data_IF_391682612529
#
_entry.id   IF_391682612529
#
_cell.length_a   1.000
_cell.length_b   1.000
_cell.length_c   1.000
_cell.angle_alpha   90.00
_cell.angle_beta   90.00
_cell.angle_gamma   90.00
#
_symmetry.space_group_name_H-M   'P 1'
#
loop_
_entity.id
_entity.type
_entity.pdbx_description
1 polymer ?
#
# COMPACT_ATOMS: atom_id res chain seq x y z
N UNK A 1 18.78 -3.67 -0.40
CA UNK A 1 17.87 -2.70 -0.87
C UNK A 1 18.18 -1.54 -2.10
N UNK A 2 17.23 -1.58 -2.96
CA UNK A 2 17.80 -1.03 -4.30
C UNK A 2 17.49 0.61 -3.91
N UNK A 3 18.14 1.70 -4.22
CA UNK A 3 17.57 2.95 -3.98
C UNK A 3 16.59 3.34 -4.87
N UNK A 4 16.52 2.52 -6.07
CA UNK A 4 15.41 2.64 -6.65
C UNK A 4 14.02 2.04 -6.57
N UNK A 5 13.86 0.80 -6.19
CA UNK A 5 12.79 0.43 -5.16
C UNK A 5 12.60 1.24 -4.18
N UNK A 6 13.49 1.57 -3.28
CA UNK A 6 12.93 2.74 -2.44
C UNK A 6 12.14 3.74 -2.98
N UNK A 7 12.39 4.30 -3.84
CA UNK A 7 11.74 5.54 -4.48
C UNK A 7 10.42 5.44 -4.93
N UNK A 8 10.43 4.50 -5.56
CA UNK A 8 9.17 3.48 -6.34
C UNK A 8 8.18 3.34 -5.10
N UNK A 9 8.62 2.18 -4.15
CA UNK A 9 7.25 2.23 -3.17
C UNK A 9 7.50 3.72 -2.17
N UNK A 10 8.19 4.34 -2.35
CA UNK A 10 7.53 5.89 -1.61
C UNK A 10 5.73 6.40 -2.23
N UNK A 11 6.68 6.82 -3.80
CA UNK A 11 5.81 7.13 -4.65
C UNK A 11 4.13 6.10 -4.85
N UNK A 12 4.42 5.06 -5.03
CA UNK A 12 3.24 4.10 -4.34
C UNK A 12 2.18 4.31 -3.12
N UNK A 13 3.32 4.47 -2.13
CA UNK A 13 2.84 4.60 -0.88
C UNK A 13 1.81 5.93 -1.46
N UNK A 14 2.39 6.98 -1.52
CA UNK A 14 1.78 8.58 -1.11
C UNK A 14 0.64 8.47 -2.28
N UNK A 15 0.41 7.69 -3.26
CA UNK A 15 -0.60 7.78 -4.49
C UNK A 15 -1.45 6.63 -3.68
N UNK A 16 -1.21 5.79 -3.16
CA UNK A 16 -2.21 4.82 -2.66
C UNK A 16 -3.11 5.88 -1.58
N UNK A 17 -1.95 6.21 -0.70
CA UNK A 17 -3.08 6.97 0.51
C UNK A 17 -3.67 8.37 -0.08
N UNK A 18 -3.59 9.10 -1.27
CA UNK A 18 -3.93 10.31 -1.61
C UNK A 18 -5.43 9.24 -1.99
N UNK A 19 -5.52 8.10 -2.73
CA UNK A 19 -6.54 7.84 -2.96
C UNK A 19 -7.72 7.17 -2.33
N UNK A 20 -7.24 6.57 -0.99
CA UNK A 20 -8.03 6.60 0.18
C UNK A 20 -8.36 7.72 1.02
N UNK A 21 -7.48 8.64 1.29
CA UNK A 21 -8.29 10.07 1.64
C UNK A 21 -8.77 10.63 1.46
N UNK A 22 -8.99 10.56 -0.01
CA UNK A 22 -9.41 11.73 -1.44
C UNK A 22 -8.50 13.28 -1.54
N UNK A 23 -7.57 13.46 -0.83
CA UNK A 23 -6.66 14.53 -0.92
C UNK A 23 -5.55 14.33 -2.23
N UNK A 24 -5.19 14.98 -2.75
CA UNK A 24 -4.19 15.18 -3.79
C UNK A 24 -2.74 15.69 -3.27
N UNK A 25 -2.41 15.82 -2.56
CA UNK A 25 -1.18 16.20 -1.72
C UNK A 25 -0.24 16.04 -0.68
N UNK A 26 -0.89 14.47 -1.04
CA UNK A 26 -0.15 13.49 0.44
C UNK A 26 1.32 13.27 0.08
N UNK A 27 2.49 13.95 0.87
CA UNK A 27 3.54 13.49 0.80
C UNK A 27 3.90 12.45 2.38
N UNK A 28 4.46 11.76 1.90
CA UNK A 28 5.28 10.93 2.77
C UNK A 28 6.86 10.97 3.05
N UNK A 29 7.46 11.03 4.45
CA UNK A 29 8.88 11.25 4.74
C UNK A 29 9.29 10.46 4.57
N UNK A 30 8.85 8.81 4.82
CA UNK A 30 9.51 7.74 4.65
C UNK A 30 8.46 6.42 4.03
N UNK A 31 8.90 5.34 4.24
CA UNK A 31 8.28 4.14 4.43
C UNK A 31 7.26 3.76 5.25
N UNK A 32 6.07 3.12 5.56
CA UNK A 32 5.91 2.76 6.13
C UNK A 32 5.02 3.77 7.79
N UNK A 33 5.00 5.43 7.14
CA UNK A 33 4.30 6.48 7.93
C UNK A 33 2.52 6.13 7.82
N UNK A 34 2.54 5.21 6.34
CA UNK A 34 1.28 4.91 5.66
C UNK A 34 0.40 4.12 7.14
N UNK A 35 0.91 3.41 7.90
CA UNK A 35 0.67 2.63 8.89
C UNK A 35 0.29 3.87 9.94
N UNK A 36 0.61 4.95 10.59
CA UNK A 36 0.59 5.73 11.61
C UNK A 36 -1.00 6.55 11.01
N UNK A 37 -0.91 6.40 9.56
CA UNK A 37 -2.22 7.66 9.08
C UNK A 37 -3.32 6.22 8.66
N UNK A 38 -3.34 4.85 8.84
CA UNK A 38 -4.17 4.63 8.47
C UNK A 38 -4.73 3.60 9.31
N UNK A 39 -3.96 3.45 10.69
CA UNK A 39 -4.30 2.64 11.27
C UNK A 39 -6.06 2.67 12.41
N UNK A 40 -6.09 3.49 12.13
CA UNK A 40 -7.72 3.98 12.65
C UNK A 40 -8.38 4.01 11.65
N UNK A 41 -8.62 3.99 10.46
CA UNK A 41 -9.63 3.56 9.04
C UNK A 41 -9.66 2.40 9.07
N UNK A 42 -11.25 2.03 9.24
CA UNK A 42 -10.99 0.69 8.78
C UNK A 42 -11.26 0.82 7.31
N UNK A 43 -11.22 -0.05 6.31
CA UNK A 43 -10.96 0.22 4.75
C UNK A 43 -11.16 -1.30 4.18
N UNK A 44 -11.46 -1.41 2.93
CA UNK A 44 -11.85 -2.18 1.91
C UNK A 44 -11.04 -1.86 0.76
N UNK A 45 -9.78 -2.95 0.79
CA UNK A 45 -9.34 -2.43 -0.92
C UNK A 45 -9.25 -3.72 -1.37
N UNK A 46 -8.79 -3.22 -3.14
CA UNK A 46 -9.59 -4.20 -3.64
C UNK A 46 -8.44 -4.03 -5.02
N UNK A 47 -7.15 -5.05 -5.05
CA UNK A 47 -6.01 -4.41 -5.88
C UNK A 47 -6.06 -5.96 -7.18
N UNK A 48 -6.82 -5.13 -8.15
CA UNK A 48 -6.97 -6.00 -9.30
C UNK A 48 -5.86 -6.17 -10.30
N UNK A 49 -5.96 -7.66 -11.06
CA UNK A 49 -4.69 -7.80 -11.71
C UNK A 49 -3.30 -7.14 -11.20
N UNK A 50 -2.93 -7.70 -10.04
CA UNK A 50 -1.56 -7.81 -9.40
C UNK A 50 -0.71 -8.62 -9.78
N UNK A 51 0.55 -8.38 -10.85
CA UNK A 51 1.61 -9.38 -11.48
C UNK A 51 3.11 -8.46 -10.85
N UNK A 52 3.24 -7.63 -9.71
CA UNK A 52 4.40 -7.01 -9.03
C UNK A 52 4.76 -7.33 -7.85
N UNK A 53 5.45 -7.87 -7.48
CA UNK A 53 5.57 -8.24 -6.10
C UNK A 53 6.31 -6.86 -5.32
N UNK A 54 6.66 -5.97 -5.88
CA UNK A 54 7.23 -4.34 -5.46
C UNK A 54 5.66 -4.02 -5.03
N UNK A 55 5.30 -4.25 -5.88
CA UNK A 55 3.42 -3.44 -5.32
C UNK A 55 2.58 -3.82 -4.27
N UNK A 56 2.99 -5.59 -4.26
CA UNK A 56 2.64 -5.71 -2.78
C UNK A 56 3.48 -5.64 -1.95
N UNK A 57 4.68 -5.51 -1.86
CA UNK A 57 5.26 -5.01 -0.30
C UNK A 57 5.34 -3.95 -0.29
N UNK A 58 4.84 -2.89 -1.33
CA UNK A 58 4.67 -1.36 -1.21
C UNK A 58 3.46 -1.38 -0.32
N UNK A 59 2.53 -1.91 -0.59
CA UNK A 59 1.24 -1.46 -0.66
C UNK A 59 0.46 -2.68 0.71
N UNK A 60 1.12 -3.97 0.90
CA UNK A 60 0.48 -4.80 2.15
C UNK A 60 1.71 -5.60 3.09
N UNK A 61 2.85 -5.24 2.58
CA UNK A 61 4.00 -5.84 3.13
C UNK A 61 4.22 -5.35 4.77
N UNK A 62 3.47 -4.69 5.28
CA UNK A 62 2.87 -4.34 6.88
C UNK A 62 2.04 -4.96 7.09
N UNK A 63 1.58 -5.43 8.28
CA UNK A 63 0.22 -6.02 8.66
C UNK A 63 -0.46 -5.31 9.38
N UNK A 64 0.51 -4.15 10.10
CA UNK A 64 0.01 -3.21 11.16
C UNK A 64 -0.77 -1.86 10.48
N UNK A 65 -0.52 -1.77 9.28
CA UNK A 65 -1.06 -0.22 8.53
C UNK A 65 -2.45 0.39 9.33
N UNK A 66 -3.85 -1.25 8.82
CA UNK A 66 -5.37 -0.33 8.96
C UNK A 66 -5.52 -0.53 10.11
N UNK A 67 -6.75 -0.01 10.60
CA UNK A 67 -8.17 -0.27 11.33
C UNK A 67 -8.52 -1.44 11.64
N UNK A 68 -9.06 -2.34 12.54
CA UNK A 68 -9.41 -3.48 13.13
C UNK A 68 -10.70 -3.50 12.52
N UNK A 69 -10.56 -4.64 11.53
CA UNK A 69 -11.63 -5.24 10.66
C UNK A 69 -11.78 -4.16 9.49
N UNK A 70 -10.47 -4.12 8.99
CA UNK A 70 -10.14 -4.07 7.16
C UNK A 70 -10.31 -4.96 6.38
N UNK A 71 -10.09 -4.94 5.21
CA UNK A 71 -9.83 -6.16 4.26
C UNK A 71 -9.12 -5.97 3.36
N UNK A 72 -7.99 -6.41 2.70
CA UNK A 72 -7.15 -5.94 1.58
C UNK A 72 -7.75 -7.01 0.43
N UNK A 73 -8.13 -7.22 -0.48
CA UNK A 73 -8.58 -8.48 -1.64
C UNK A 73 -7.29 -8.03 -2.27
N UNK A 74 -6.52 -8.99 -2.59
CA UNK A 74 -5.24 -9.18 -3.77
C UNK A 74 -6.18 -10.37 -4.77
N UNK A 75 -6.54 -9.74 -6.23
CA UNK A 75 -6.60 -11.10 -7.32
C UNK A 75 -4.85 -10.91 -8.46
N UNK A 76 -5.04 -12.04 -8.90
CA UNK A 76 -3.86 -12.20 -9.67
C UNK A 76 -3.95 -12.99 -9.98
N UNK A 77 -3.47 -13.12 -11.39
CA UNK A 77 -3.33 -14.40 -12.39
C UNK A 77 -1.75 -15.01 -12.05
N UNK A 78 -1.02 -14.30 -11.05
CA UNK A 78 0.44 -14.79 -11.01
C UNK A 78 0.36 -15.80 -9.68
N UNK A 79 0.64 -16.91 -9.02
CA UNK A 79 0.56 -17.54 -8.58
C UNK A 79 1.74 -17.76 -7.63
N UNK A 80 2.95 -17.45 -8.04
CA UNK A 80 4.41 -17.10 -7.58
C UNK A 80 4.20 -15.34 -7.01
N UNK A 81 3.45 -14.96 -6.80
CA UNK A 81 3.17 -13.78 -5.74
C UNK A 81 2.21 -13.78 -4.17
N UNK A 82 2.26 -15.21 -4.56
CA UNK A 82 1.55 -15.77 -3.27
C UNK A 82 2.18 -16.61 -2.38
#
# INVERSE_FOLDING_TARGET
>A
INLDDYGVKLQLQERFLSEILGHKDVKLDHLGVLGGRLKSHKVLIVLDDVDDRLLLDALVGQTLWFGSGSRVIVITKDLHLL
#
